data_IF_647872467888
#
_entry.id   IF_647872467888
#
_cell.length_a   1.000
_cell.length_b   1.000
_cell.length_c   1.000
_cell.angle_alpha   90.00
_cell.angle_beta   90.00
_cell.angle_gamma   90.00
#
_symmetry.space_group_name_H-M   'P 1'
#
loop_
_entity.id
_entity.type
_entity.pdbx_description
1 polymer ?
#
# COMPACT_ATOMS: atom_id res chain seq x y z
N UNK A 1 -15.59 1.44 -1.17
CA UNK A 1 -15.12 1.31 -2.39
C UNK A 1 -14.28 -0.51 -2.42
N UNK A 2 -13.67 -0.61 -3.85
CA UNK A 2 -13.23 -2.02 -3.51
C UNK A 2 -12.08 -1.93 -4.41
N UNK A 3 -11.01 -2.56 -4.38
CA UNK A 3 -9.93 -2.72 -5.28
C UNK A 3 -9.31 -4.06 -6.10
N UNK A 4 -8.45 -4.13 -7.14
CA UNK A 4 -8.07 -5.46 -7.56
C UNK A 4 -8.08 -6.48 -6.75
N UNK A 5 -7.42 -6.71 -5.39
CA UNK A 5 -7.36 -7.03 -4.61
C UNK A 5 -8.54 -8.24 -4.44
N UNK A 6 -9.30 -7.98 -4.72
CA UNK A 6 -10.57 -9.16 -4.92
C UNK A 6 -10.85 -9.74 -6.26
N UNK A 7 -9.63 -9.82 -7.08
CA UNK A 7 -9.02 -10.50 -8.13
C UNK A 7 -7.89 -11.20 -7.83
N UNK A 8 -7.26 -10.70 -6.84
CA UNK A 8 -5.91 -11.89 -6.16
C UNK A 8 -6.43 -12.17 -5.15
N UNK A 9 -7.14 -11.89 -4.05
CA UNK A 9 -7.45 -13.03 -3.56
C UNK A 9 -7.57 -14.71 -3.55
N UNK A 10 -8.68 -15.16 -4.58
CA UNK A 10 -9.29 -16.10 -4.85
C UNK A 10 -8.18 -16.88 -5.26
N UNK A 11 -6.57 -16.12 -5.82
CA UNK A 11 -5.52 -17.29 -5.79
C UNK A 11 -4.85 -18.05 -4.66
N UNK A 12 -5.65 -17.89 -3.89
CA UNK A 12 -4.79 -17.99 -1.96
C UNK A 12 -3.82 -17.53 -1.94
N UNK A 13 -3.35 -16.23 -1.97
CA UNK A 13 -2.41 -15.27 -2.01
C UNK A 13 -2.92 -14.47 -0.70
N UNK A 14 -1.81 -14.19 -0.05
CA UNK A 14 -2.49 -12.86 1.03
C UNK A 14 -1.94 -12.02 1.08
N UNK A 15 -3.38 -11.30 1.07
CA UNK A 15 -3.61 -9.32 0.31
C UNK A 15 -3.42 -8.78 1.36
N UNK A 16 -3.15 -7.66 1.52
CA UNK A 16 -2.87 -6.39 1.97
C UNK A 16 -3.19 -5.18 1.26
N UNK A 17 -3.84 -3.90 1.67
CA UNK A 17 -3.90 -2.27 0.85
C UNK A 17 -2.97 -1.69 1.81
N UNK A 18 -2.15 -1.35 0.96
CA UNK A 18 -1.34 -0.52 1.81
C UNK A 18 -0.90 1.17 0.98
N UNK A 19 -1.28 2.08 1.22
CA UNK A 19 -0.96 3.41 0.57
C UNK A 19 -1.16 4.79 1.43
N UNK A 20 -1.36 5.36 0.88
CA UNK A 20 -1.32 7.46 1.80
C UNK A 20 -2.67 7.49 1.96
N UNK A 21 -3.07 8.56 2.70
CA UNK A 21 -4.37 8.91 2.92
C UNK A 21 -5.10 9.06 1.63
N UNK A 22 -6.64 8.08 1.82
CA UNK A 22 -7.25 8.84 0.67
C UNK A 22 -8.20 9.43 0.54
N UNK A 23 -8.17 10.46 1.27
CA UNK A 23 -9.39 11.23 1.36
C UNK A 23 -9.60 12.31 0.32
N UNK A 24 -8.47 12.24 -0.73
CA UNK A 24 -8.32 13.43 -1.76
C UNK A 24 -8.79 12.81 -3.25
N UNK A 25 -8.51 11.85 -3.20
CA UNK A 25 -8.69 10.79 -4.52
C UNK A 25 -10.07 11.17 -5.05
N UNK A 26 -10.21 11.18 -6.29
CA UNK A 26 -11.04 11.50 -7.52
C UNK A 26 -11.78 12.79 -6.88
N UNK A 27 -11.37 13.96 -6.46
CA UNK A 27 -11.22 15.05 -5.77
C UNK A 27 -10.78 16.53 -6.70
N UNK A 28 -11.14 17.65 -7.02
CA UNK A 28 -10.26 18.75 -7.32
C UNK A 28 -9.28 18.91 -6.28
N UNK A 29 -8.14 19.14 -6.49
CA UNK A 29 -6.87 19.38 -5.16
C UNK A 29 -6.10 17.80 -5.28
N UNK A 30 -6.55 16.72 -5.78
CA UNK A 30 -5.60 15.57 -5.41
C UNK A 30 -4.37 15.99 -4.54
N UNK A 31 -3.87 15.72 -3.99
CA UNK A 31 -2.82 15.43 -3.23
C UNK A 31 -2.51 14.68 -2.40
N UNK A 32 -1.08 14.67 -1.61
CA UNK A 32 -0.35 13.51 -0.57
C UNK A 32 0.55 14.84 -0.46
N UNK A 33 0.75 14.00 1.00
CA UNK A 33 1.82 14.74 2.18
C UNK A 33 3.00 14.01 1.27
N UNK A 34 4.57 14.78 1.12
CA UNK A 34 5.72 14.57 0.74
C UNK A 34 6.23 13.52 1.58
N UNK A 35 6.18 13.64 2.46
CA UNK A 35 6.82 13.09 3.99
C UNK A 35 6.16 11.70 4.32
N UNK A 36 4.85 11.35 3.86
CA UNK A 36 4.14 9.92 3.42
C UNK A 36 4.74 9.15 2.39
N UNK A 37 5.38 9.77 1.65
CA UNK A 37 6.14 9.00 0.55
C UNK A 37 7.17 8.25 0.89
N UNK A 38 8.02 9.10 1.77
CA UNK A 38 9.47 8.07 2.65
C UNK A 38 9.22 7.44 3.42
N UNK A 39 7.98 7.55 4.21
CA UNK A 39 7.44 6.86 5.20
C UNK A 39 6.98 5.17 4.81
N UNK A 40 6.27 5.33 3.65
CA UNK A 40 5.72 4.56 3.11
C UNK A 40 6.54 3.81 1.90
N UNK A 41 7.71 3.92 2.00
CA UNK A 41 8.82 3.46 1.00
C UNK A 41 9.51 2.64 1.84
N UNK A 42 9.64 3.00 3.41
CA UNK A 42 10.40 2.43 4.06
C UNK A 42 9.88 1.60 5.01
N UNK A 43 7.94 1.75 5.23
CA UNK A 43 7.09 0.43 5.34
C UNK A 43 7.29 -0.57 4.55
N UNK A 44 7.02 -0.50 3.44
CA UNK A 44 7.03 -1.49 2.11
C UNK A 44 9.01 -2.34 2.20
N UNK A 45 9.66 -1.57 2.49
CA UNK A 45 10.77 -2.26 2.50
C UNK A 45 11.12 -3.07 3.51
N UNK A 46 10.73 -2.68 4.97
CA UNK A 46 10.62 -3.35 6.00
C UNK A 46 9.54 -4.82 6.01
N UNK A 47 8.50 -4.77 5.51
CA UNK A 47 7.59 -5.91 5.09
C UNK A 47 8.42 -6.99 4.07
N UNK A 48 9.22 -6.29 3.30
CA UNK A 48 10.00 -7.08 2.05
C UNK A 48 11.18 -7.84 2.91
N UNK A 49 11.67 -7.09 3.99
CA UNK A 49 12.95 -7.64 4.62
C UNK A 49 12.61 -8.46 5.71
N UNK A 50 11.34 -8.52 6.61
CA UNK A 50 10.71 -9.40 7.36
C UNK A 50 10.36 -10.82 6.69
N UNK A 51 10.06 -10.70 5.16
CA UNK A 51 9.25 -11.45 4.52
C UNK A 51 10.45 -12.70 3.92
N UNK A 52 11.42 -12.08 3.23
CA UNK A 52 12.29 -12.25 2.14
C UNK A 52 13.73 -12.66 2.82
N UNK A 53 14.35 -12.03 3.77
CA UNK A 53 15.86 -11.87 4.15
C UNK A 53 16.09 -11.75 5.68
N UNK A 54 15.25 -11.86 6.49
CA UNK A 54 15.35 -12.48 7.62
C UNK A 54 14.52 -14.08 7.46
N UNK A 55 15.51 -15.07 7.30
CA UNK A 55 15.40 -16.58 8.45
C UNK A 55 15.98 -16.72 9.40
#
# INVERSE_FOLDING_TARGET
GTSDGRFIAPTGAQVIELGPINESIHKINEHVRIEDLETLSTIYENILSRLLVNR
#
